data_IF_738463535221
#
_entry.id   IF_738463535221
#
_cell.length_a   1.000
_cell.length_b   1.000
_cell.length_c   1.000
_cell.angle_alpha   90.00
_cell.angle_beta   90.00
_cell.angle_gamma   90.00
#
_symmetry.space_group_name_H-M   'P 1'
#
loop_
_entity.id
_entity.type
_entity.pdbx_description
1 polymer ?
#
# COMPACT_ATOMS: atom_id res chain seq x y z
N UNK A 1 -11.88 -47.65 51.91
CA UNK A 1 -11.04 -46.75 51.73
C UNK A 1 -11.17 -45.93 50.78
N UNK A 2 -12.29 -45.37 50.22
CA UNK A 2 -12.48 -44.84 49.11
C UNK A 2 -11.34 -43.56 48.62
N UNK A 3 -11.19 -44.03 47.01
CA UNK A 3 -10.60 -43.10 46.62
C UNK A 3 -11.61 -42.05 45.84
N UNK A 4 -11.37 -41.07 46.48
CA UNK A 4 -11.86 -39.84 45.50
C UNK A 4 -11.45 -39.05 45.23
N UNK A 5 -11.72 -39.49 43.71
CA UNK A 5 -11.51 -39.03 42.12
C UNK A 5 -11.38 -37.75 42.30
N UNK A 6 -10.24 -36.63 41.93
CA UNK A 6 -10.90 -35.67 41.76
C UNK A 6 -10.71 -35.33 40.36
N UNK A 7 -11.85 -34.21 40.14
CA UNK A 7 -12.08 -33.54 38.52
C UNK A 7 -10.90 -32.91 37.65
N UNK A 8 -9.45 -33.68 38.01
CA UNK A 8 -8.61 -33.01 37.18
C UNK A 8 -8.74 -32.74 35.86
N UNK A 9 -9.26 -33.86 34.89
CA UNK A 9 -9.84 -34.04 33.52
C UNK A 9 -10.33 -32.88 32.97
N UNK A 10 -11.07 -32.14 33.82
CA UNK A 10 -12.48 -31.36 32.75
C UNK A 10 -11.51 -29.84 32.63
N UNK A 11 -10.82 -29.43 33.32
CA UNK A 11 -10.08 -28.14 33.41
C UNK A 11 -8.60 -28.25 32.52
N UNK A 12 -8.20 -29.14 32.19
CA UNK A 12 -7.12 -29.24 31.30
C UNK A 12 -7.89 -29.41 30.15
N UNK A 13 -8.71 -30.06 29.86
CA UNK A 13 -9.53 -29.79 28.29
C UNK A 13 -9.95 -28.55 27.88
N UNK A 14 -10.47 -28.20 28.65
CA UNK A 14 -11.15 -26.20 28.19
C UNK A 14 -10.19 -25.64 28.21
N UNK A 15 -8.90 -25.70 28.81
CA UNK A 15 -8.19 -24.95 28.56
C UNK A 15 -7.39 -25.28 27.17
N UNK A 16 -7.13 -26.11 27.28
CA UNK A 16 -6.54 -26.72 25.83
C UNK A 16 -7.54 -26.12 24.31
N UNK A 17 -8.96 -26.59 24.46
CA UNK A 17 -9.55 -26.13 23.63
C UNK A 17 -10.16 -24.60 23.53
N UNK A 18 -9.50 -23.80 24.80
CA UNK A 18 -9.38 -22.29 24.87
C UNK A 18 -7.91 -22.00 23.78
N UNK A 19 -7.03 -22.30 23.97
CA UNK A 19 -5.51 -22.36 23.79
C UNK A 19 -5.78 -22.45 21.82
N UNK A 20 -6.42 -23.38 21.61
CA UNK A 20 -6.46 -23.85 20.30
C UNK A 20 -7.22 -23.41 19.36
N UNK A 21 -8.53 -22.72 19.85
CA UNK A 21 -9.31 -21.58 19.49
C UNK A 21 -8.58 -20.77 19.00
N UNK A 22 -7.66 -19.87 20.36
CA UNK A 22 -6.88 -18.34 20.02
C UNK A 22 -5.70 -18.43 19.32
N UNK A 23 -5.01 -19.38 18.60
CA UNK A 23 -4.15 -20.22 17.95
C UNK A 23 -4.89 -19.87 16.69
N UNK A 24 -5.89 -20.70 16.61
CA UNK A 24 -6.88 -20.45 15.24
C UNK A 24 -7.54 -19.09 14.40
N UNK A 25 -7.69 -18.29 15.70
CA UNK A 25 -7.81 -17.12 15.00
C UNK A 25 -6.84 -16.26 15.15
N UNK A 26 -5.66 -16.17 15.94
CA UNK A 26 -4.38 -15.23 15.29
C UNK A 26 -4.59 -15.98 13.90
N UNK A 27 -4.49 -17.26 13.01
CA UNK A 27 -3.97 -17.68 12.30
C UNK A 27 -4.88 -16.90 10.77
N UNK A 28 -5.92 -17.23 11.56
CA UNK A 28 -7.29 -16.44 10.53
C UNK A 28 -6.19 -14.93 10.58
N UNK A 29 -6.06 -14.36 11.58
CA UNK A 29 -6.10 -12.41 11.02
C UNK A 29 -4.44 -12.43 10.80
N UNK A 30 -4.10 -13.28 10.38
CA UNK A 30 -2.63 -13.79 9.91
C UNK A 30 -2.68 -13.61 8.96
N UNK A 31 -3.78 -14.44 7.72
CA UNK A 31 -3.92 -14.73 6.51
C UNK A 31 -4.75 -13.70 6.25
N UNK A 32 -5.44 -13.07 6.55
CA UNK A 32 -5.95 -11.58 6.19
C UNK A 32 -4.57 -10.28 6.44
N UNK A 33 -4.12 -9.92 7.00
CA UNK A 33 -2.93 -9.50 7.43
C UNK A 33 -2.30 -9.41 5.99
N UNK A 34 -1.59 -11.14 5.48
CA UNK A 34 -0.59 -10.99 4.41
C UNK A 34 -1.73 -10.22 3.15
N UNK A 35 -2.77 -11.02 2.96
CA UNK A 35 -3.35 -10.72 1.81
C UNK A 35 -3.30 -8.86 1.88
N UNK A 36 -4.08 -8.38 2.69
CA UNK A 36 -3.94 -6.49 2.48
C UNK A 36 -2.76 -5.68 2.07
N UNK A 37 -1.18 -6.32 2.86
CA UNK A 37 -0.34 -6.30 3.04
C UNK A 37 0.34 -6.45 1.19
N UNK A 38 -0.13 -7.89 0.95
CA UNK A 38 -0.11 -8.07 -0.34
C UNK A 38 -0.87 -6.98 -1.73
N UNK A 39 -1.82 -6.71 -1.27
CA UNK A 39 -2.67 -5.42 -1.73
C UNK A 39 -2.22 -4.44 -2.03
N UNK A 40 -1.14 -4.06 -0.65
CA UNK A 40 -0.52 -2.36 -0.61
C UNK A 40 0.86 -2.49 -1.46
N UNK A 41 1.29 -3.84 -1.56
CA UNK A 41 2.95 -3.87 -2.65
C UNK A 41 2.24 -3.99 -4.21
N UNK A 42 1.05 -4.33 -4.15
CA UNK A 42 0.42 -4.58 -6.06
C UNK A 42 -0.08 -3.08 -6.13
N UNK A 43 -0.98 -2.34 -5.47
CA UNK A 43 -1.26 -1.08 -5.77
C UNK A 43 -0.33 0.18 -6.07
N UNK A 44 1.17 -0.02 -4.83
CA UNK A 44 2.05 0.19 -5.49
C UNK A 44 2.91 0.41 -6.11
N UNK A 45 2.78 -0.82 -6.77
CA UNK A 45 3.81 -1.30 -7.86
C UNK A 45 3.26 -0.47 -9.28
N UNK A 46 1.52 -0.20 -9.41
CA UNK A 46 0.58 -0.05 -10.04
C UNK A 46 0.59 1.26 -10.35
N UNK A 47 1.11 2.39 -9.06
CA UNK A 47 1.03 3.73 -9.25
C UNK A 47 2.66 3.75 -9.97
N UNK A 48 3.27 3.18 -9.95
CA UNK A 48 5.11 2.95 -10.25
C UNK A 48 5.08 3.06 -11.89
N UNK A 49 4.29 1.63 -12.20
CA UNK A 49 3.89 1.78 -13.76
C UNK A 49 3.26 2.51 -14.21
N UNK A 50 2.14 3.08 -13.47
CA UNK A 50 1.68 4.59 -14.07
C UNK A 50 2.05 5.59 -13.93
N UNK A 51 2.95 6.07 -13.33
CA UNK A 51 3.97 6.87 -13.51
C UNK A 51 5.19 7.20 -14.17
N UNK A 52 5.52 6.19 -14.68
CA UNK A 52 6.45 5.88 -15.56
C UNK A 52 5.92 6.05 -16.64
N UNK A 53 5.02 5.48 -17.02
CA UNK A 53 3.61 6.16 -18.19
C UNK A 53 3.48 7.63 -18.64
N UNK A 54 2.98 8.21 -17.76
CA UNK A 54 2.96 9.37 -17.98
C UNK A 54 4.06 10.51 -17.89
N UNK A 55 5.38 9.99 -17.23
CA UNK A 55 6.23 10.86 -17.44
C UNK A 55 7.03 11.55 -18.78
N UNK A 56 6.48 10.53 -19.70
CA UNK A 56 6.91 10.66 -21.20
C UNK A 56 6.02 12.05 -21.53
N UNK A 57 4.81 12.30 -21.19
CA UNK A 57 3.39 13.03 -21.51
C UNK A 57 3.92 14.24 -20.78
N UNK A 58 4.49 13.93 -19.68
CA UNK A 58 4.10 15.19 -18.62
C UNK A 58 5.44 15.95 -18.85
N UNK A 59 6.63 15.49 -19.71
CA UNK A 59 7.78 16.59 -20.01
C UNK A 59 7.44 16.80 -21.64
N UNK A 60 6.86 16.48 -22.22
CA UNK A 60 6.13 16.54 -23.16
C UNK A 60 5.04 17.82 -23.29
N UNK A 61 4.68 17.78 -22.61
CA UNK A 61 3.58 18.64 -21.89
C UNK A 61 4.05 20.11 -21.30
N UNK A 62 5.10 20.14 -20.44
CA UNK A 62 6.26 20.67 -19.73
C UNK A 62 6.90 21.53 -20.53
N UNK A 63 7.49 21.02 -21.88
CA UNK A 63 8.31 21.63 -22.58
C UNK A 63 7.54 21.87 -24.19
N UNK A 64 6.64 21.75 -24.42
CA UNK A 64 5.82 21.76 -25.51
C UNK A 64 6.10 23.33 -26.23
N UNK A 65 6.40 22.98 -27.37
CA UNK A 65 6.50 24.74 -28.72
C UNK A 65 4.73 25.32 -28.60
N UNK A 66 4.11 24.78 -29.02
CA UNK A 66 3.10 24.82 -29.10
C UNK A 66 1.78 24.84 -28.01
N UNK A 67 0.41 25.19 -28.08
CA UNK A 67 -0.32 25.14 -27.28
C UNK A 67 -0.96 23.80 -27.48
N UNK A 68 -1.36 23.83 -28.64
CA UNK A 68 -2.49 22.40 -28.36
C UNK A 68 -1.59 21.03 -28.60
N UNK A 69 -0.48 20.99 -28.34
CA UNK A 69 0.62 19.81 -27.98
C UNK A 69 0.36 20.04 -26.62
N UNK A 70 0.85 21.26 -25.96
CA UNK A 70 0.76 21.21 -24.45
C UNK A 70 -0.39 20.73 -24.04
N UNK A 71 -1.06 21.05 -24.11
CA UNK A 71 -3.06 20.71 -23.65
C UNK A 71 -3.19 19.36 -23.93
N UNK A 72 -2.92 18.91 -25.00
CA UNK A 72 -2.98 17.63 -25.63
C UNK A 72 -2.67 16.49 -24.63
N UNK A 73 -1.18 16.67 -24.45
CA UNK A 73 0.03 15.87 -23.71
C UNK A 73 -0.87 16.05 -22.27
N UNK A 74 -0.65 17.34 -21.76
CA UNK A 74 -1.36 17.62 -20.33
C UNK A 74 -2.56 16.76 -19.87
N UNK A 75 -3.80 16.89 -21.42
CA UNK A 75 -4.76 15.73 -20.70
C UNK A 75 -4.50 14.32 -20.90
N UNK A 76 -3.71 13.66 -21.50
CA UNK A 76 -3.20 12.36 -21.28
C UNK A 76 -2.29 12.13 -19.85
N UNK A 77 -1.39 13.28 -19.28
CA UNK A 77 -1.42 12.98 -18.02
C UNK A 77 -2.31 13.26 -17.00
N UNK A 78 -3.25 13.84 -17.11
CA UNK A 78 -4.16 14.16 -16.02
C UNK A 78 -5.07 13.14 -15.99
N UNK A 79 -5.03 12.03 -17.29
CA UNK A 79 -5.92 10.80 -16.77
C UNK A 79 -4.99 10.05 -16.29
N UNK A 80 -3.94 9.98 -16.66
CA UNK A 80 -3.06 8.68 -16.15
C UNK A 80 -2.67 9.28 -14.39
N UNK A 81 -2.28 10.13 -14.17
CA UNK A 81 -2.29 11.01 -12.68
C UNK A 81 -3.65 10.42 -12.20
N UNK A 82 -4.75 10.37 -12.80
CA UNK A 82 -6.03 10.38 -12.16
C UNK A 82 -6.36 8.62 -11.55
N UNK A 83 -5.67 8.00 -12.62
CA UNK A 83 -5.10 6.71 -12.34
C UNK A 83 -4.33 6.51 -11.42
N UNK A 84 -3.08 7.05 -11.15
CA UNK A 84 -2.18 6.67 -10.16
C UNK A 84 -2.75 7.07 -8.63
N UNK A 85 -3.43 8.10 -8.49
CA UNK A 85 -3.85 8.32 -7.18
C UNK A 85 -5.62 7.68 -6.95
N UNK A 86 -5.65 7.45 -7.54
CA UNK A 86 -6.80 6.23 -7.79
C UNK A 86 -6.40 4.83 -6.79
N UNK A 87 -4.97 4.16 -7.63
CA UNK A 87 -4.56 3.09 -6.77
C UNK A 87 -3.90 3.45 -5.86
N UNK A 88 -3.42 4.74 -5.43
CA UNK A 88 -2.19 5.39 -4.67
C UNK A 88 -3.41 5.08 -3.02
N UNK A 89 -4.87 5.45 -3.47
CA UNK A 89 -6.03 5.58 -2.13
C UNK A 89 -6.17 4.24 -2.11
N UNK A 90 -6.48 3.29 -3.06
CA UNK A 90 -6.32 1.52 -2.11
C UNK A 90 -5.10 1.53 -1.89
N UNK A 91 -4.26 1.62 -2.28
CA UNK A 91 -2.88 1.25 -1.26
C UNK A 91 -2.82 1.66 -0.04
N UNK A 92 -3.18 2.92 0.10
CA UNK A 92 -3.57 3.38 1.80
C UNK A 92 -4.49 2.90 2.04
N UNK A 93 -5.92 2.47 1.74
CA UNK A 93 -6.81 1.74 2.39
C UNK A 93 -6.23 0.49 3.08
N UNK A 94 -5.61 -0.40 2.00
CA UNK A 94 -5.18 -1.81 2.13
C UNK A 94 -4.21 -1.44 3.43
N UNK A 95 -3.33 -0.54 3.51
CA UNK A 95 -2.00 -0.41 4.42
C UNK A 95 -2.84 -0.19 6.00
N UNK A 96 -4.02 1.06 5.78
CA UNK A 96 -4.19 1.27 7.56
C UNK A 96 -5.77 0.11 8.21
N UNK A 97 -6.16 -0.89 6.97
CA UNK A 97 -6.11 -2.27 7.17
C UNK A 97 -5.12 -3.23 7.91
N UNK A 98 -4.31 -3.24 6.82
CA UNK A 98 -3.07 -4.20 7.17
C UNK A 98 -2.13 -3.86 8.89
N UNK A 99 -2.36 -2.74 8.80
CA UNK A 99 -1.60 -1.41 10.05
C UNK A 99 -3.03 -2.33 11.48
N UNK A 100 -3.99 -2.30 11.34
CA UNK A 100 -5.16 -3.03 11.94
C UNK A 100 -4.87 -4.26 12.73
N UNK A 101 -4.72 -5.37 11.81
CA UNK A 101 -4.23 -6.82 11.72
C UNK A 101 -3.11 -7.48 12.68
N UNK A 102 -2.11 -6.42 12.03
CA UNK A 102 -0.71 -6.38 12.19
C UNK A 102 -0.48 -6.39 14.01
N UNK A 103 -1.15 -5.66 14.40
CA UNK A 103 -1.17 -5.91 15.78
C UNK A 103 -1.63 -6.75 16.38
N UNK A 104 -3.13 -7.84 15.48
CA UNK A 104 -3.31 -9.07 16.28
C UNK A 104 -2.25 -10.32 15.95
N UNK A 105 -1.87 -10.12 14.81
CA UNK A 105 -0.45 -11.09 14.06
C UNK A 105 0.40 -10.79 14.34
N UNK A 106 1.45 -10.01 14.54
CA UNK A 106 2.55 -9.45 14.73
C UNK A 106 3.44 -10.00 15.99
N UNK A 107 4.73 -10.26 15.76
CA UNK A 107 5.57 -9.88 16.84
C UNK A 107 5.68 -7.94 16.21
N UNK A 108 6.94 -7.25 17.05
CA UNK A 108 7.49 -6.08 16.92
C UNK A 108 7.89 -5.24 15.19
N UNK A 109 8.41 -6.62 14.74
CA UNK A 109 8.96 -6.22 13.28
C UNK A 109 7.75 -5.91 12.21
N UNK A 110 6.72 -6.91 12.80
CA UNK A 110 6.17 -7.12 11.63
C UNK A 110 4.81 -5.12 11.97
N UNK A 111 4.96 -4.90 12.62
CA UNK A 111 3.55 -3.98 13.18
C UNK A 111 4.78 -2.89 12.29
N UNK A 112 5.94 -2.95 13.18
CA UNK A 112 7.02 -1.42 12.44
C UNK A 112 7.00 -1.22 11.29
N UNK A 113 7.09 -2.42 10.37
CA UNK A 113 6.84 -2.68 8.39
C UNK A 113 5.56 -2.31 8.53
N UNK A 114 4.47 -2.14 8.98
CA UNK A 114 3.08 -2.15 8.45
C UNK A 114 2.39 -0.71 8.69
N UNK A 115 3.03 -0.38 10.07
CA UNK A 115 2.87 1.13 10.42
C UNK A 115 3.65 2.24 8.95
N UNK A 116 4.92 1.78 8.98
CA UNK A 116 5.60 2.09 7.96
C UNK A 116 5.35 2.11 6.07
N UNK A 117 4.60 1.23 6.10
CA UNK A 117 3.70 0.80 4.99
C UNK A 117 2.40 1.81 4.80
N UNK A 118 2.00 2.07 6.01
CA UNK A 118 0.55 3.29 5.65
C UNK A 118 1.04 4.33 5.54
N UNK A 119 2.66 4.72 6.60
CA UNK A 119 2.96 6.39 6.40
C UNK A 119 3.58 6.71 4.69
N UNK A 120 4.17 5.66 4.74
CA UNK A 120 4.44 5.74 2.58
C UNK A 120 3.27 5.70 2.13
N UNK A 121 1.95 4.75 2.49
CA UNK A 121 1.50 5.10 1.13
C UNK A 121 0.45 6.21 1.52
N UNK A 122 0.27 7.02 2.94
CA UNK A 122 -0.19 8.79 2.66
C UNK A 122 0.60 9.56 2.03
N UNK A 123 1.55 9.29 2.19
CA UNK A 123 2.80 9.99 1.19
C UNK A 123 2.54 10.02 -0.22
N UNK A 124 2.41 8.59 -0.33
CA UNK A 124 2.24 8.60 -2.00
C UNK A 124 1.07 8.77 -2.00
N UNK A 125 -0.28 8.50 -1.81
CA UNK A 125 -1.67 9.79 -2.29
C UNK A 125 -1.35 10.96 -2.18
N UNK A 126 -0.79 11.59 -1.11
CA UNK A 126 -0.84 13.28 -1.36
C UNK A 126 0.14 13.70 -2.22
N UNK A 127 1.28 13.15 -3.04
CA UNK A 127 1.99 13.43 -3.89
C UNK A 127 1.17 13.04 -5.51
N UNK A 128 0.59 12.20 -5.14
CA UNK A 128 -0.57 11.56 -6.66
C UNK A 128 -1.76 12.47 -6.68
N UNK A 129 -2.42 12.77 -5.82
CA UNK A 129 -3.18 14.12 -5.45
C UNK A 129 -2.37 15.62 -6.29
N UNK A 130 -1.45 15.79 -5.34
CA UNK A 130 -0.40 16.84 -6.18
C UNK A 130 -0.49 16.93 -7.63
N UNK A 131 0.08 15.66 -7.96
CA UNK A 131 0.58 15.36 -9.61
C UNK A 131 -1.30 15.30 -10.35
N UNK A 132 -2.14 15.16 -10.12
CA UNK A 132 -3.57 14.86 -10.20
C UNK A 132 -3.93 16.55 -10.57
N UNK A 133 -3.53 17.18 -9.94
CA UNK A 133 -4.30 18.53 -9.12
C UNK A 133 -3.32 19.21 -10.37
N UNK A 134 -2.12 19.34 -10.44
CA UNK A 134 -1.48 20.48 -11.12
C UNK A 134 -1.64 19.76 -12.86
N UNK A 135 -1.98 18.47 -13.02
CA UNK A 135 -2.10 18.06 -14.29
C UNK A 135 -3.42 18.45 -14.73
N UNK A 136 -4.60 18.50 -14.01
CA UNK A 136 -5.85 19.12 -14.54
C UNK A 136 -5.86 20.91 -14.95
N UNK A 137 -5.32 21.57 -13.87
CA UNK A 137 -4.96 22.99 -14.10
C UNK A 137 -4.30 23.02 -15.12
N UNK A 138 -3.04 22.41 -15.32
CA UNK A 138 -2.72 22.55 -16.98
C UNK A 138 -3.34 22.25 -18.49
N UNK A 139 -4.14 21.13 -17.96
CA UNK A 139 -4.99 20.71 -19.03
C UNK A 139 -6.38 21.63 -19.58
N UNK A 140 -6.60 22.35 -18.58
CA UNK A 140 -7.39 23.74 -18.55
C UNK A 140 -7.19 24.55 -18.53
N UNK A 141 -5.60 25.27 -18.98
CA UNK A 141 -4.79 26.67 -18.78
C UNK A 141 -5.21 26.94 -20.07
N UNK A 142 -5.42 28.25 -20.06
CA UNK A 142 -5.46 29.00 -21.21
C UNK A 142 -4.06 29.30 -22.26
N UNK A 143 -3.20 29.87 -21.23
CA UNK A 143 -2.03 29.74 -21.41
C UNK A 143 -0.30 28.68 -22.20
N UNK A 144 0.33 28.85 -22.75
CA UNK A 144 1.46 27.69 -22.99
C UNK A 144 2.37 28.26 -21.55
N UNK A 145 1.89 29.28 -20.91
CA UNK A 145 3.19 29.21 -20.12
C UNK A 145 2.98 28.32 -18.80
N UNK A 146 1.33 28.77 -18.41
CA UNK A 146 0.59 27.88 -17.76
C UNK A 146 0.83 26.53 -17.75
N UNK A 147 0.56 26.15 -18.66
CA UNK A 147 0.76 24.54 -19.28
C UNK A 147 2.26 24.15 -18.90
N UNK A 148 2.90 25.02 -19.13
CA UNK A 148 4.45 24.34 -18.85
C UNK A 148 4.69 24.57 -17.30
N UNK A 149 4.03 25.62 -16.53
CA UNK A 149 4.37 26.00 -15.09
C UNK A 149 3.83 24.78 -14.22
N UNK A 150 2.37 24.27 -14.52
CA UNK A 150 1.54 23.15 -13.84
C UNK A 150 2.49 21.86 -14.21
N UNK A 151 2.59 21.51 -15.19
CA UNK A 151 3.04 19.96 -15.53
C UNK A 151 4.38 19.85 -15.55
N UNK A 152 5.18 20.79 -15.06
CA UNK A 152 6.58 20.80 -14.64
C UNK A 152 6.25 20.11 -12.71
N UNK A 153 5.49 20.93 -12.40
CA UNK A 153 5.41 20.27 -10.84
C UNK A 153 4.59 19.08 -10.96
N UNK A 154 3.05 18.89 -11.97
CA UNK A 154 2.93 17.49 -12.05
C UNK A 154 3.84 16.55 -12.21
N UNK A 155 5.30 16.58 -13.36
CA UNK A 155 6.37 16.11 -13.45
C UNK A 155 6.90 15.58 -12.12
N UNK A 156 7.01 16.58 -11.19
CA UNK A 156 8.10 16.74 -9.79
C UNK A 156 7.10 15.96 -8.99
N UNK A 157 6.48 16.05 -8.57
CA UNK A 157 5.23 15.45 -7.65
C UNK A 157 4.99 14.26 -8.43
N UNK A 158 5.11 13.19 -9.58
CA UNK A 158 4.75 12.21 -10.08
C UNK A 158 6.34 11.22 -9.86
N UNK A 159 7.13 11.60 -9.97
CA UNK A 159 8.67 11.29 -9.77
C UNK A 159 8.76 11.02 -8.41
N UNK A 160 8.42 12.31 -7.23
CA UNK A 160 8.69 11.68 -5.65
C UNK A 160 7.75 10.88 -5.55
N UNK A 161 6.32 10.75 -5.93
CA UNK A 161 5.36 9.89 -5.80
C UNK A 161 5.85 7.90 -5.62
N UNK A 162 6.63 8.04 -6.88
CA UNK A 162 7.76 6.76 -7.30
C UNK A 162 8.21 6.59 -6.57
N UNK A 163 9.18 7.61 -6.41
CA UNK A 163 10.41 7.26 -5.45
C UNK A 163 9.66 6.55 -3.60
N UNK A 164 8.94 7.04 -3.69
CA UNK A 164 8.04 6.89 -2.10
C UNK A 164 7.41 5.76 -2.16
N UNK A 165 6.36 5.70 -3.21
CA UNK A 165 5.69 3.91 -3.46
C UNK A 165 6.83 2.94 -3.24
N UNK A 166 8.20 2.67 -4.55
CA UNK A 166 9.13 1.74 -4.18
C UNK A 166 9.21 1.53 -2.77
N UNK A 167 9.44 2.78 -1.74
CA UNK A 167 10.09 2.45 -0.45
C UNK A 167 8.62 1.56 0.69
N UNK A 168 7.34 2.21 -0.19
CA UNK A 168 6.11 1.69 0.87
C UNK A 168 5.84 0.14 0.27
N UNK A 169 6.23 -0.30 -1.03
CA UNK A 169 6.66 -1.46 -1.72
C UNK A 169 7.32 -2.55 -0.76
N UNK A 170 8.45 -1.95 -0.63
CA UNK A 170 9.58 -2.73 0.47
C UNK A 170 9.09 -2.56 1.85
N UNK A 171 8.46 -1.71 2.32
CA UNK A 171 8.13 -2.08 3.54
C UNK A 171 7.00 -2.89 3.84
N UNK A 172 6.01 -3.05 2.55
CA UNK A 172 4.84 -4.11 2.70
C UNK A 172 5.41 -5.21 2.72
N UNK A 173 6.84 -5.45 1.87
CA UNK A 173 7.41 -6.62 1.72
C UNK A 173 7.98 -7.59 2.57
N UNK A 174 8.77 -6.51 3.21
CA UNK A 174 9.23 -6.52 4.83
C UNK A 174 8.13 -7.10 6.30
N UNK A 175 7.45 -6.43 6.07
CA UNK A 175 5.94 -6.77 6.29
C UNK A 175 5.42 -8.09 6.15
N UNK A 176 5.21 -8.61 5.26
CA UNK A 176 4.69 -9.80 4.59
C UNK A 176 5.92 -10.71 4.95
N UNK A 177 7.13 -10.49 4.36
CA UNK A 177 8.42 -11.66 4.97
C UNK A 177 8.28 -11.94 6.44
N UNK A 178 7.69 -11.03 7.48
CA UNK A 178 7.75 -10.56 8.48
C UNK A 178 7.68 -11.69 9.50
N UNK A 179 5.81 -11.95 8.76
CA UNK A 179 4.64 -13.03 9.28
C UNK A 179 5.02 -14.31 9.28
N UNK A 180 5.78 -14.84 10.29
CA UNK A 180 6.02 -16.06 10.31
C UNK A 180 5.33 -17.11 10.64
N UNK A 181 3.73 -16.96 10.86
CA UNK A 181 2.76 -17.91 11.10
C UNK A 181 2.15 -18.74 10.42
N UNK A 182 2.98 -19.10 9.46
CA UNK A 182 2.87 -20.10 8.01
C UNK A 182 3.91 -21.06 7.83
N UNK A 183 4.93 -21.13 7.92
CA UNK A 183 5.99 -21.97 7.41
C UNK A 183 6.20 -23.35 8.72
N UNK A 184 5.89 -23.25 9.97
CA UNK A 184 6.41 -24.35 10.61
C UNK A 184 5.36 -25.28 11.37
N UNK A 185 4.21 -24.41 11.41
CA UNK A 185 2.89 -25.59 11.85
C UNK A 185 2.82 -26.46 11.21
N UNK A 186 2.74 -26.26 9.45
CA UNK A 186 2.17 -27.27 8.61
C UNK A 186 3.35 -28.28 8.08
N UNK A 187 4.27 -27.71 7.90
CA UNK A 187 5.36 -28.72 7.69
C UNK A 187 5.86 -30.08 8.58
N UNK A 188 5.60 -29.80 9.61
CA UNK A 188 5.93 -31.00 10.73
C UNK A 188 7.86 -31.05 10.78
N UNK A 189 8.34 -30.18 10.46
CA UNK A 189 9.76 -30.29 10.68
C UNK A 189 10.54 -30.47 11.72
N UNK A 190 10.29 -31.06 12.79
CA UNK A 190 11.12 -31.58 14.06
C UNK A 190 12.80 -30.68 14.50
#
# INVERSE_FOLDING_TARGET
MDFKSTPMSRFGLALLAVCFAVAAQAQQQCAVFKSEIGDVQKYEQEVNHLVDSLNTYAEKAAYAARFDEGRTNAKKVQYLAGEALAAAQEAMNYAGEAQYHAEVCGIDAVVTYAIRAEELSIDVRDLAETAYVNAKKASTAAKLGDIHFYMRRSLQASIDARKISEKATWAAMDAHASCTHTDDVATGKN
#
